data_IF_079996225353
#
_entry.id   IF_079996225353
#
_cell.length_a   1.000
_cell.length_b   1.000
_cell.length_c   1.000
_cell.angle_alpha   90.00
_cell.angle_beta   90.00
_cell.angle_gamma   90.00
#
_symmetry.space_group_name_H-M   'P 1'
#
loop_
_entity.id
_entity.type
_entity.pdbx_description
1 polymer ?
#
# COMPACT_ATOMS: atom_id res chain seq x y z
N UNK A 1 -15.21 4.11 1.53
CA UNK A 1 -14.54 3.00 0.49
C UNK A 1 -15.26 1.89 1.06
N UNK A 2 -15.83 1.70 -0.20
CA UNK A 2 -16.73 0.47 -0.39
C UNK A 2 -16.35 -0.73 -0.36
N UNK A 3 -15.47 -1.03 0.15
CA UNK A 3 -14.52 -2.23 0.36
C UNK A 3 -14.81 -2.49 2.13
N UNK A 4 -15.02 -1.61 3.05
CA UNK A 4 -15.45 -2.45 4.05
C UNK A 4 -13.76 -1.86 5.25
N UNK A 5 -12.87 -2.33 4.39
CA UNK A 5 -11.48 -1.64 5.59
C UNK A 5 -11.16 -0.26 5.66
N UNK A 6 -10.66 -0.29 6.85
CA UNK A 6 -10.11 1.55 7.19
C UNK A 6 -8.84 1.35 6.65
N UNK A 7 -8.95 2.64 5.86
CA UNK A 7 -7.52 3.22 5.42
C UNK A 7 -6.52 3.41 6.53
N UNK A 8 -5.25 2.91 5.94
CA UNK A 8 -4.23 3.10 6.72
C UNK A 8 -3.01 3.72 5.87
N UNK A 9 -2.27 5.38 6.31
CA UNK A 9 -1.46 5.77 5.57
C UNK A 9 0.12 5.04 6.29
N UNK A 10 0.41 4.58 4.80
CA UNK A 10 2.27 4.33 4.59
C UNK A 10 2.70 5.07 4.02
N UNK A 11 3.91 5.38 4.88
CA UNK A 11 4.98 5.90 3.95
C UNK A 11 6.43 5.00 3.48
N UNK A 12 6.37 3.74 4.29
CA UNK A 12 7.36 3.26 4.23
C UNK A 12 7.13 1.69 4.35
N UNK A 13 7.78 0.51 4.04
CA UNK A 13 8.04 -1.11 3.93
C UNK A 13 7.71 -1.35 5.05
N UNK A 14 8.25 -0.74 6.25
CA UNK A 14 7.89 -1.20 7.83
C UNK A 14 6.55 -0.81 8.15
N UNK A 15 5.65 -0.08 7.75
CA UNK A 15 4.66 0.12 7.76
C UNK A 15 3.25 -0.57 7.60
N UNK A 16 3.41 -1.42 6.59
CA UNK A 16 3.53 -2.21 5.39
C UNK A 16 3.20 -3.70 6.35
N UNK A 17 4.25 -3.99 6.95
CA UNK A 17 4.80 -5.00 7.88
C UNK A 17 3.66 -5.39 8.97
N UNK A 18 3.15 -3.53 9.67
CA UNK A 18 2.38 -3.31 10.82
C UNK A 18 1.28 -3.82 10.03
N UNK A 19 0.85 -3.97 8.95
CA UNK A 19 -0.52 -4.21 8.48
C UNK A 19 -0.29 -6.18 8.41
N UNK A 20 0.59 -6.91 8.44
CA UNK A 20 0.83 -8.36 8.65
C UNK A 20 -0.63 -8.61 8.93
N UNK A 21 -0.48 -8.81 10.75
CA UNK A 21 -1.98 -9.04 11.48
C UNK A 21 -3.22 -8.34 11.24
N UNK A 22 -3.25 -7.51 10.65
CA UNK A 22 -4.89 -6.83 10.32
C UNK A 22 -4.56 -6.44 8.65
N UNK A 23 -4.41 -7.90 7.71
CA UNK A 23 -4.86 -7.39 6.88
C UNK A 23 -5.96 -7.98 6.05
N UNK A 24 -6.77 -7.95 7.08
CA UNK A 24 -8.74 -8.55 6.71
C UNK A 24 -9.15 -6.98 7.39
N UNK A 25 -8.85 -5.97 8.11
CA UNK A 25 -9.58 -4.68 8.73
C UNK A 25 -8.86 -3.83 8.11
N UNK A 26 -7.42 -3.39 7.59
CA UNK A 26 -7.27 -2.34 7.18
C UNK A 26 -6.37 -2.49 5.46
N UNK A 27 -6.37 -1.71 4.37
CA UNK A 27 -5.87 -1.16 3.46
C UNK A 27 -4.99 -0.26 3.58
N UNK A 28 -3.66 -0.81 2.98
CA UNK A 28 -2.04 0.28 2.75
C UNK A 28 -3.05 1.16 1.65
N UNK A 29 -2.49 2.94 2.38
CA UNK A 29 -2.85 3.53 1.24
C UNK A 29 -1.41 4.44 1.30
N UNK A 30 -1.24 4.66 0.13
CA UNK A 30 0.58 5.29 0.27
C UNK A 30 0.31 6.82 0.56
N UNK A 31 1.22 7.23 1.12
CA UNK A 31 1.39 8.76 1.23
C UNK A 31 1.63 9.45 0.16
N UNK A 32 1.34 10.42 0.11
CA UNK A 32 1.72 11.65 -1.22
C UNK A 32 2.86 11.99 -1.27
N UNK A 33 4.02 11.82 -0.28
CA UNK A 33 5.34 11.84 -0.70
C UNK A 33 6.24 11.04 -0.82
N UNK A 34 5.46 9.66 -1.20
CA UNK A 34 6.24 8.86 -1.36
C UNK A 34 6.86 8.71 -3.29
N UNK A 35 7.97 8.69 -3.53
CA UNK A 35 8.58 8.80 -4.31
C UNK A 35 8.12 7.12 -5.38
N UNK A 36 7.85 7.64 -6.97
CA UNK A 36 7.27 6.54 -7.30
C UNK A 36 8.47 4.63 -7.18
N UNK A 37 9.86 4.73 -7.05
CA UNK A 37 10.27 3.84 -6.84
C UNK A 37 9.94 2.75 -5.49
N UNK A 38 10.11 3.80 -4.59
CA UNK A 38 9.74 3.28 -3.25
C UNK A 38 8.24 2.75 -3.34
N UNK A 39 6.98 3.71 -4.08
CA UNK A 39 6.08 2.68 -4.68
C UNK A 39 6.10 1.62 -4.58
N UNK A 40 6.81 1.09 -5.81
CA UNK A 40 6.83 -0.01 -6.43
C UNK A 40 7.32 -0.62 -4.99
N UNK A 41 8.49 -0.63 -4.42
CA UNK A 41 8.44 -1.61 -2.92
C UNK A 41 7.52 -1.67 -1.87
N UNK A 42 6.78 -0.66 -1.43
CA UNK A 42 5.75 -0.70 -0.84
C UNK A 42 4.94 -1.62 -1.54
N UNK A 43 4.58 -1.75 -2.82
CA UNK A 43 3.49 -2.85 -3.62
C UNK A 43 4.02 -4.23 -3.28
N UNK A 44 5.12 -4.15 -4.08
CA UNK A 44 5.41 -5.38 -3.74
C UNK A 44 5.80 -6.42 -2.29
N UNK A 45 5.91 -5.52 -1.60
CA UNK A 45 6.03 -6.26 0.25
C UNK A 45 4.47 -6.17 0.10
N UNK A 46 3.52 -5.14 0.29
CA UNK A 46 2.23 -5.73 0.30
C UNK A 46 1.85 -6.70 -0.08
N UNK A 47 1.65 -6.70 -1.50
CA UNK A 47 1.47 -8.26 -2.14
C UNK A 47 1.97 -9.35 -1.47
N UNK A 48 3.37 -9.26 -1.32
CA UNK A 48 4.03 -10.55 -0.23
C UNK A 48 2.84 -10.77 1.00
N UNK A 49 2.45 -10.31 1.57
CA UNK A 49 1.62 -10.05 2.89
C UNK A 49 0.23 -10.49 2.85
N UNK A 50 0.17 -10.16 1.25
CA UNK A 50 -1.86 -10.10 0.75
C UNK A 50 -2.98 -8.82 1.93
N UNK A 51 -2.21 -7.48 1.86
CA UNK A 51 -2.38 -6.51 2.25
C UNK A 51 -2.85 -5.94 1.19
N UNK A 52 -4.29 -4.82 0.99
CA UNK A 52 -5.07 -4.43 -0.54
C UNK A 52 -4.60 -2.80 -0.16
N UNK A 53 -3.58 -2.40 -1.35
CA UNK A 53 -3.12 -1.49 -1.35
C UNK A 53 -4.10 -0.11 -2.23
N UNK A 54 -4.82 0.71 -1.76
CA UNK A 54 -6.28 1.57 -2.29
C UNK A 54 -5.49 2.29 -3.56
N UNK A 55 -3.99 2.71 -3.24
CA UNK A 55 -4.11 3.43 -4.24
C UNK A 55 -2.42 3.50 -5.00
N UNK A 56 -2.15 2.11 -5.46
CA UNK A 56 -1.42 1.40 -5.55
C UNK A 56 -0.35 1.71 -7.11
N UNK A 57 -1.72 1.99 -8.20
CA UNK A 57 -1.98 2.71 -9.56
C UNK A 57 -1.16 3.84 -9.37
N UNK A 58 -0.96 4.89 -8.47
CA UNK A 58 -0.91 6.12 -8.47
C UNK A 58 0.82 6.35 -8.50
N UNK A 59 1.14 7.38 -9.35
CA UNK A 59 2.17 7.81 -9.44
C UNK A 59 3.78 6.69 -10.34
N UNK A 60 2.74 5.27 -10.35
CA UNK A 60 3.55 4.34 -11.23
C UNK A 60 2.70 4.20 -12.33
N UNK A 61 2.62 4.88 -13.26
CA UNK A 61 2.65 5.14 -14.81
C UNK A 61 3.93 4.20 -15.45
N UNK A 62 3.31 3.22 -15.66
CA UNK A 62 4.14 2.55 -16.79
C UNK A 62 3.69 3.49 -18.29
N UNK A 63 5.29 3.62 -19.22
CA UNK A 63 5.29 4.01 -20.60
C UNK A 63 4.30 2.34 -20.87
N UNK A 64 3.31 2.58 -21.58
CA UNK A 64 2.59 1.87 -22.85
C UNK A 64 3.76 1.36 -23.44
#
# INVERSE_FOLDING_TARGET
>A
MPSGHKAFLVANVADVDLLLMHNTTFAAEIAHSVSARKRIEIIARAKQIGVKVTNGKARVKTES
#
